data_IF_498045492035
#
_entry.id   IF_498045492035
#
_cell.length_a   1.000
_cell.length_b   1.000
_cell.length_c   1.000
_cell.angle_alpha   90.00
_cell.angle_beta   90.00
_cell.angle_gamma   90.00
#
_symmetry.space_group_name_H-M   'P 1'
#
loop_
_entity.id
_entity.type
_entity.pdbx_description
1 polymer ?
#
# COMPACT_ATOMS: atom_id res chain seq x y z
N UNK A 1 10.41 -6.78 1.60
CA UNK A 1 9.58 -7.97 1.37
C UNK A 1 8.33 -8.33 1.74
N UNK A 2 8.14 -7.89 2.93
CA UNK A 2 6.79 -8.08 3.68
C UNK A 2 5.84 -7.05 3.53
N UNK A 3 6.39 -5.94 3.61
CA UNK A 3 5.22 -4.88 3.43
C UNK A 3 4.62 -4.80 2.07
N UNK A 4 5.34 -5.54 0.84
CA UNK A 4 4.58 -4.96 -0.06
C UNK A 4 3.59 -6.39 -0.72
N UNK A 5 4.15 -7.57 0.47
CA UNK A 5 3.13 -8.90 0.45
C UNK A 5 1.98 -8.52 0.98
N UNK A 6 2.05 -7.39 1.99
CA UNK A 6 1.13 -7.39 2.96
C UNK A 6 0.09 -6.50 2.21
N UNK A 7 0.44 -5.47 1.38
CA UNK A 7 -0.67 -4.46 0.81
C UNK A 7 -1.67 -5.83 0.30
N UNK A 8 -1.37 -6.06 -0.62
CA UNK A 8 -2.51 -7.23 -1.41
C UNK A 8 -3.03 -7.66 -0.62
N UNK A 9 -2.63 -8.53 0.74
CA UNK A 9 -3.40 -9.22 0.87
C UNK A 9 -3.77 -8.89 2.05
N UNK A 10 -4.27 -7.86 2.54
CA UNK A 10 -4.92 -7.03 3.68
C UNK A 10 -6.29 -6.69 2.98
N UNK A 11 -5.88 -6.08 1.83
CA UNK A 11 -7.02 -5.59 0.65
C UNK A 11 -7.68 -7.10 0.10
N UNK A 12 -7.43 -8.18 0.43
CA UNK A 12 -8.02 -9.73 0.00
C UNK A 12 -8.59 -10.15 1.28
N UNK A 13 -7.98 -10.00 2.33
CA UNK A 13 -8.87 -10.49 3.72
C UNK A 13 -9.83 -9.26 4.00
N UNK A 14 -9.64 -8.60 3.53
CA UNK A 14 -10.90 -6.91 4.21
C UNK A 14 -11.64 -7.51 2.99
N UNK A 15 -11.57 -7.39 2.16
CA UNK A 15 -12.80 -8.51 1.23
C UNK A 15 -13.77 -9.35 1.62
N UNK A 16 -12.75 -10.18 2.12
CA UNK A 16 -13.63 -11.57 2.68
C UNK A 16 -14.77 -10.92 4.16
N UNK A 17 -14.45 -9.96 4.29
CA UNK A 17 -14.61 -9.40 5.88
C UNK A 17 -16.32 -9.49 6.06
N UNK A 18 -17.47 -9.46 6.73
CA UNK A 18 -18.71 -8.89 7.01
C UNK A 18 -19.38 -7.49 6.87
N UNK A 19 -18.36 -7.40 7.17
CA UNK A 19 -19.15 -5.14 7.14
C UNK A 19 -17.94 -4.46 6.55
N UNK A 20 -18.93 -3.78 5.99
CA UNK A 20 -18.10 -2.43 5.19
C UNK A 20 -16.85 -1.86 6.51
N UNK A 21 -16.81 -1.32 7.80
CA UNK A 21 -16.28 -0.88 9.49
C UNK A 21 -15.27 -2.38 9.03
N UNK A 22 -14.84 -3.47 9.16
CA UNK A 22 -13.66 -4.11 9.13
C UNK A 22 -13.04 -4.17 7.49
N UNK A 23 -13.74 -4.15 6.45
CA UNK A 23 -13.07 -4.37 5.15
C UNK A 23 -12.56 -2.36 5.11
N UNK A 24 -12.41 -1.10 5.79
CA UNK A 24 -12.15 -0.14 5.60
C UNK A 24 -10.58 -0.58 6.57
N UNK A 25 -10.41 -1.16 7.78
CA UNK A 25 -9.85 -1.36 8.69
C UNK A 25 -8.86 -1.90 8.11
N UNK A 26 -8.96 -3.22 7.20
CA UNK A 26 -8.23 -3.44 6.61
C UNK A 26 -7.56 -2.49 5.07
N UNK A 27 -8.22 -1.93 5.18
CA UNK A 27 -7.58 -1.08 3.75
C UNK A 27 -6.51 0.16 4.08
N UNK A 28 -6.73 0.54 5.74
CA UNK A 28 -5.92 1.27 6.35
C UNK A 28 -4.87 0.50 6.70
N UNK A 29 -4.76 -0.95 7.25
CA UNK A 29 -3.56 -1.68 7.01
C UNK A 29 -2.80 -1.70 6.08
N UNK A 30 -3.65 -1.83 4.67
CA UNK A 30 -2.97 -1.84 3.39
C UNK A 30 -2.46 -0.32 2.91
N UNK A 31 -3.00 0.76 3.29
CA UNK A 31 -2.09 2.02 3.23
C UNK A 31 -1.11 2.26 3.93
N UNK A 32 -1.10 1.77 5.36
CA UNK A 32 -0.13 2.22 6.15
C UNK A 32 1.47 0.99 5.54
N UNK A 33 1.24 -0.10 5.06
CA UNK A 33 1.94 -1.08 4.61
C UNK A 33 2.51 -0.25 3.14
N UNK A 34 1.71 0.30 2.25
CA UNK A 34 2.22 0.94 1.47
C UNK A 34 2.96 2.09 1.98
N UNK A 35 3.03 3.31 2.54
CA UNK A 35 3.81 4.00 2.72
C UNK A 35 4.98 3.40 3.69
N UNK A 36 5.01 2.30 4.69
CA UNK A 36 6.53 1.35 5.00
C UNK A 36 7.24 1.20 4.01
N UNK A 37 6.26 0.62 2.81
CA UNK A 37 7.12 0.23 1.61
C UNK A 37 8.25 1.28 0.43
N UNK A 38 6.88 2.19 0.75
CA UNK A 38 7.78 3.58 -0.04
C UNK A 38 9.26 4.19 1.00
N UNK A 39 9.16 4.37 2.16
CA UNK A 39 9.78 4.62 3.21
C UNK A 39 11.53 3.51 3.04
N UNK A 40 10.79 2.45 3.08
CA UNK A 40 12.28 1.31 2.98
C UNK A 40 12.71 1.49 0.91
N UNK A 41 12.11 1.77 0.24
CA UNK A 41 12.90 2.05 -1.02
C UNK A 41 13.86 2.89 -1.10
N UNK A 42 12.91 4.27 -0.51
CA UNK A 42 13.73 5.56 -0.09
C UNK A 42 15.05 5.13 0.55
N UNK A 43 14.80 4.69 1.61
CA UNK A 43 16.57 4.05 2.26
C UNK A 43 16.86 3.10 0.94
N UNK A 44 16.68 2.37 0.64
CA UNK A 44 17.06 1.18 0.01
C UNK A 44 18.04 1.92 -1.41
N UNK A 45 17.32 2.80 -1.90
CA UNK A 45 18.33 4.02 -2.69
C UNK A 45 19.33 4.82 -2.09
N UNK A 46 19.15 5.54 -0.76
CA UNK A 46 19.95 6.02 0.04
C UNK A 46 21.10 5.46 0.38
N UNK A 47 20.97 3.76 0.76
CA UNK A 47 22.00 3.35 1.00
C UNK A 47 22.84 2.38 -0.30
N UNK A 48 22.41 3.01 -1.79
CA UNK A 48 22.83 2.30 -2.67
C UNK A 48 22.44 1.06 -3.42
N UNK A 49 21.59 0.45 -2.55
CA UNK A 49 20.95 -1.00 -3.15
C UNK A 49 20.07 -0.99 -4.08
N UNK A 50 19.81 0.38 -4.45
CA UNK A 50 18.90 0.39 -5.91
C UNK A 50 18.99 1.78 -6.66
N UNK A 51 19.07 1.77 -7.69
CA UNK A 51 19.13 2.38 -8.96
C UNK A 51 17.82 3.50 -8.87
N UNK A 52 17.97 4.98 -9.08
CA UNK A 52 17.35 6.35 -9.11
C UNK A 52 15.69 4.91 -9.93
N UNK A 53 16.30 5.43 -11.43
CA UNK A 53 14.93 4.57 -12.58
C UNK A 53 14.29 3.45 -11.60
N UNK A 54 15.01 2.87 -10.94
CA UNK A 54 13.97 1.86 -10.08
C UNK A 54 13.00 2.28 -9.28
N UNK A 55 13.89 3.06 -7.95
CA UNK A 55 13.24 3.88 -7.01
C UNK A 55 11.71 4.49 -7.66
N UNK A 56 11.96 5.47 -8.64
CA UNK A 56 11.03 6.25 -9.41
C UNK A 56 10.01 5.63 -9.50
N UNK A 57 10.41 4.37 -10.28
CA UNK A 57 9.31 3.15 -11.21
C UNK A 57 8.30 2.80 -9.83
N UNK A 58 8.93 2.40 -8.97
CA UNK A 58 8.42 1.65 -7.52
C UNK A 58 7.80 3.11 -7.09
N UNK A 59 7.89 4.14 -6.53
CA UNK A 59 7.64 5.11 -6.11
C UNK A 59 5.88 5.71 -7.11
N UNK A 60 5.94 5.35 -8.10
CA UNK A 60 5.05 5.89 -9.63
C UNK A 60 3.73 4.78 -9.25
N UNK A 61 4.25 3.48 -8.65
CA UNK A 61 2.85 2.16 -8.67
C UNK A 61 2.34 2.51 -7.33
N UNK A 62 3.34 2.80 -6.14
CA UNK A 62 2.69 3.01 -4.86
C UNK A 62 2.05 4.14 -4.58
N UNK A 63 2.16 5.55 -5.16
CA UNK A 63 1.39 6.51 -5.23
C UNK A 63 -0.04 5.93 -6.42
N UNK A 64 -0.48 5.56 -7.22
CA UNK A 64 -1.26 4.51 -7.83
C UNK A 64 -2.35 3.80 -6.84
N UNK A 65 -1.41 2.82 -6.15
CA UNK A 65 -2.08 1.98 -5.24
C UNK A 65 -2.43 2.72 -4.45
N UNK A 66 -2.02 3.61 -3.39
CA UNK A 66 -2.30 4.35 -2.57
C UNK A 66 -3.48 5.07 -2.92
N UNK A 67 -3.91 5.73 -4.10
CA UNK A 67 -4.93 6.45 -4.56
C UNK A 67 -6.19 5.70 -4.68
N UNK A 68 -5.62 4.36 -5.13
CA UNK A 68 -6.69 3.39 -5.36
C UNK A 68 -7.25 2.93 -4.31
N UNK A 69 -6.84 2.77 -2.98
CA UNK A 69 -7.08 2.48 -1.73
C UNK A 69 -7.72 3.66 -0.98
N UNK A 70 -7.39 4.63 -1.51
CA UNK A 70 -8.34 5.78 -1.10
C UNK A 70 -9.23 5.78 -2.00
N UNK A 71 -9.54 5.95 -3.19
CA UNK A 71 -10.78 5.81 -3.69
C UNK A 71 -11.58 4.93 -3.31
N UNK A 72 -11.49 3.54 -2.97
CA UNK A 72 -12.15 2.39 -2.86
C UNK A 72 -12.47 2.96 -1.12
N UNK A 73 -11.56 3.44 -0.33
CA UNK A 73 -12.40 3.91 1.07
C UNK A 73 -13.07 4.68 1.18
N UNK A 74 -13.49 5.85 0.11
CA UNK A 74 -14.32 6.66 -0.10
C UNK A 74 -15.52 6.27 -0.66
N UNK A 75 -15.43 5.35 -1.62
CA UNK A 75 -16.86 4.72 -2.20
C UNK A 75 -17.80 3.65 -1.37
N UNK A 76 -17.12 3.50 0.10
CA UNK A 76 -17.62 2.58 0.86
C UNK A 76 -18.46 3.63 1.96
N UNK A 77 -18.68 4.99 1.88
CA UNK A 77 -19.66 5.80 2.52
C UNK A 77 -19.68 5.79 4.14
N UNK A 78 -18.43 5.76 4.44
CA UNK A 78 -18.26 5.68 5.77
C UNK A 78 -17.40 7.02 5.87
#
# INVERSE_FOLDING_TARGET
MRSAISIPSNIAEGCGRKSVKEFNQFLSISMGSAFELETQMILAFEFGYVEKPILDQVITLLNEIQKMINGLQKSLGI
#
